data_IF_495857777657
#
_entry.id   IF_495857777657
#
_cell.length_a   1.000
_cell.length_b   1.000
_cell.length_c   1.000
_cell.angle_alpha   90.00
_cell.angle_beta   90.00
_cell.angle_gamma   90.00
#
_symmetry.space_group_name_H-M   'P 1'
#
loop_
_entity.id
_entity.type
_entity.pdbx_description
1 polymer ?
#
# COMPACT_ATOMS: atom_id res chain seq x y z
N UNK A 1 18.92 -7.83 -13.14
CA UNK A 1 18.32 -6.66 -12.71
C UNK A 1 17.56 -6.67 -11.24
N UNK A 2 16.96 -7.68 -11.16
CA UNK A 2 15.98 -8.08 -9.70
C UNK A 2 17.04 -8.01 -8.49
N UNK A 3 18.36 -9.05 -8.52
CA UNK A 3 19.26 -8.92 -7.54
C UNK A 3 20.40 -7.80 -7.42
N UNK A 4 20.27 -7.17 -8.34
CA UNK A 4 21.45 -6.23 -8.18
C UNK A 4 20.34 -4.89 -7.53
N UNK A 5 19.15 -5.06 -7.69
CA UNK A 5 18.06 -3.51 -7.46
C UNK A 5 18.22 -3.99 -5.73
N UNK A 6 18.20 -5.32 -5.45
CA UNK A 6 18.00 -6.04 -3.69
C UNK A 6 19.37 -5.66 -3.31
N UNK A 7 20.23 -5.83 -3.53
CA UNK A 7 21.72 -5.18 -3.02
C UNK A 7 22.12 -4.16 -2.91
N UNK A 8 21.60 -2.89 -3.95
CA UNK A 8 21.35 -1.84 -3.41
C UNK A 8 20.61 -1.66 -2.26
N UNK A 9 19.30 -2.14 -2.03
CA UNK A 9 18.36 -1.49 -1.32
C UNK A 9 19.15 -2.40 -0.02
N UNK A 10 19.63 -3.35 0.52
CA UNK A 10 20.14 -4.21 1.29
C UNK A 10 21.71 -3.33 2.17
N UNK A 11 22.43 -3.43 0.83
CA UNK A 11 23.72 -2.82 1.30
C UNK A 11 23.68 -1.26 0.97
N UNK A 12 23.26 -0.34 0.61
CA UNK A 12 23.18 1.24 0.42
C UNK A 12 21.90 1.80 1.51
N UNK A 13 20.71 1.44 0.63
CA UNK A 13 19.58 2.09 1.12
C UNK A 13 19.16 1.70 2.82
N UNK A 14 19.88 0.18 3.37
CA UNK A 14 19.47 0.05 5.21
C UNK A 14 20.54 0.17 5.62
N UNK A 15 20.60 0.45 6.87
CA UNK A 15 21.86 1.32 8.02
C UNK A 15 21.74 -0.67 8.05
N UNK A 16 23.43 -0.76 8.15
CA UNK A 16 24.15 -1.90 8.10
C UNK A 16 24.60 -1.67 9.82
N UNK A 17 25.22 -0.56 9.76
CA UNK A 17 26.36 -0.39 11.19
C UNK A 17 25.81 1.06 11.25
N UNK A 18 25.09 1.58 12.87
CA UNK A 18 25.78 2.84 13.19
C UNK A 18 26.24 3.27 14.65
N UNK A 19 26.49 4.26 15.28
CA UNK A 19 27.25 4.04 16.47
C UNK A 19 26.16 4.08 17.56
N UNK A 20 24.58 4.64 16.98
CA UNK A 20 23.51 4.50 17.62
C UNK A 20 22.90 2.74 16.96
N UNK A 21 23.20 1.76 17.83
CA UNK A 21 21.93 0.65 17.54
C UNK A 21 21.27 0.44 16.91
N UNK A 22 20.28 1.36 17.36
CA UNK A 22 18.69 1.18 17.65
C UNK A 22 18.42 2.31 16.11
N UNK A 23 19.36 2.52 15.33
CA UNK A 23 19.14 3.10 13.82
C UNK A 23 19.68 1.56 13.08
N UNK A 24 20.34 1.05 13.38
CA UNK A 24 20.17 -0.79 12.68
C UNK A 24 19.35 -0.80 12.25
N UNK A 25 18.85 -1.53 10.91
CA UNK A 25 17.98 -1.51 10.03
C UNK A 25 16.71 -0.95 9.70
N UNK A 26 17.20 0.48 9.62
CA UNK A 26 16.31 1.69 9.34
C UNK A 26 16.69 1.66 7.73
N UNK A 27 15.86 2.25 6.90
CA UNK A 27 15.71 2.54 5.79
C UNK A 27 15.58 3.62 5.10
N UNK A 28 16.43 4.57 4.31
CA UNK A 28 16.20 6.05 4.02
C UNK A 28 15.03 5.72 2.89
N UNK A 29 14.67 7.23 3.13
CA UNK A 29 13.45 7.68 2.34
C UNK A 29 13.89 8.14 0.51
N UNK A 30 13.59 8.77 0.23
CA UNK A 30 13.67 9.21 -1.34
C UNK A 30 14.77 10.61 -0.68
N UNK A 31 16.23 10.19 -0.67
CA UNK A 31 16.84 11.75 0.35
C UNK A 31 18.06 11.63 -0.78
N UNK A 32 18.35 13.19 -1.22
CA UNK A 32 19.42 13.35 -1.98
C UNK A 32 20.72 12.30 -1.05
N UNK A 33 21.67 11.84 -2.58
CA UNK A 33 22.96 10.90 -2.15
C UNK A 33 22.60 10.15 -0.93
N UNK A 34 21.43 9.26 -0.94
CA UNK A 34 20.77 8.16 0.08
C UNK A 34 20.76 8.42 1.68
N UNK A 35 21.51 9.32 2.39
CA UNK A 35 21.80 9.77 3.59
C UNK A 35 20.87 11.00 3.85
N UNK A 36 21.08 11.53 2.98
CA UNK A 36 20.32 13.24 3.11
C UNK A 36 21.77 14.27 4.05
N UNK A 37 20.90 15.33 4.53
CA UNK A 37 21.80 16.41 5.23
C UNK A 37 22.88 17.25 4.71
N UNK A 38 23.27 16.39 3.41
CA UNK A 38 24.25 17.44 2.55
C UNK A 38 23.96 18.49 1.71
N UNK A 39 22.50 18.86 1.62
CA UNK A 39 22.21 20.21 1.04
C UNK A 39 20.88 20.40 2.29
N UNK A 40 20.73 22.07 1.51
CA UNK A 40 19.71 22.46 2.78
C UNK A 40 18.30 22.59 1.93
N UNK A 41 18.76 22.45 0.98
CA UNK A 41 17.39 22.35 -0.17
C UNK A 41 17.24 21.27 -1.29
N UNK A 42 16.07 20.94 -1.42
CA UNK A 42 15.78 20.19 -2.86
C UNK A 42 16.74 20.55 -4.33
N UNK A 43 17.23 19.63 -4.87
CA UNK A 43 17.45 20.38 -6.26
C UNK A 43 16.36 20.28 -6.82
N UNK A 44 16.31 21.86 -7.52
CA UNK A 44 14.92 22.61 -8.48
C UNK A 44 14.63 21.13 -9.35
N UNK A 45 12.94 21.23 -9.30
CA UNK A 45 12.67 20.19 -10.13
C UNK A 45 12.77 18.55 -9.61
N UNK A 46 13.37 18.11 -8.51
CA UNK A 46 13.45 16.67 -8.05
C UNK A 46 12.72 16.42 -6.70
N UNK A 47 12.22 15.13 -6.42
CA UNK A 47 11.38 14.87 -5.51
C UNK A 47 12.87 14.47 -3.88
N UNK A 48 13.95 14.56 -4.35
CA UNK A 48 14.45 14.06 -3.47
C UNK A 48 14.98 15.23 -2.26
N UNK A 49 14.72 14.89 -1.08
CA UNK A 49 14.80 15.50 0.44
C UNK A 49 16.11 15.81 0.71
N UNK A 50 16.22 17.40 1.59
CA UNK A 50 17.80 17.68 1.75
C UNK A 50 17.87 16.92 3.10
N UNK A 51 16.96 16.49 3.79
CA UNK A 51 16.67 16.04 4.92
C UNK A 51 16.85 14.15 5.17
N UNK A 52 17.99 13.84 6.05
CA UNK A 52 18.01 12.53 6.63
C UNK A 52 16.34 11.83 7.22
N UNK A 53 16.21 10.55 7.42
CA UNK A 53 15.20 9.89 8.02
C UNK A 53 14.42 8.83 7.26
N UNK A 54 13.65 8.12 8.04
CA UNK A 54 12.88 6.82 7.91
C UNK A 54 11.46 6.71 7.84
N UNK A 55 10.91 5.82 7.19
CA UNK A 55 9.22 5.99 7.24
C UNK A 55 9.39 4.25 6.61
N UNK A 56 8.35 3.32 7.45
CA UNK A 56 7.68 2.57 7.03
C UNK A 56 7.15 2.31 5.37
N UNK A 57 6.63 3.20 5.22
CA UNK A 57 5.90 3.40 3.81
C UNK A 57 6.96 3.87 2.76
N UNK A 58 8.52 3.74 2.60
CA UNK A 58 9.43 3.36 1.76
C UNK A 58 10.37 2.42 2.12
N UNK A 59 10.23 1.38 3.24
CA UNK A 59 10.96 0.06 3.82
C UNK A 59 9.78 -0.91 2.83
N UNK A 60 10.71 -2.18 1.98
CA UNK A 60 10.43 -2.98 1.26
C UNK A 60 11.28 -3.99 2.29
N UNK A 61 10.64 -5.06 2.65
CA UNK A 61 11.10 -6.25 3.32
C UNK A 61 10.86 -7.68 2.38
N UNK A 62 10.13 -7.81 1.27
CA UNK A 62 9.57 -8.91 0.50
C UNK A 62 10.95 -9.27 -0.45
N UNK A 63 11.45 -8.32 -0.92
CA UNK A 63 12.82 -8.15 -2.05
C UNK A 63 13.46 -9.22 -1.27
N UNK A 64 14.06 -8.75 0.03
CA UNK A 64 15.27 -9.26 0.99
C UNK A 64 14.84 -11.10 1.31
N UNK A 65 13.95 -11.08 1.74
CA UNK A 65 13.21 -12.34 1.83
C UNK A 65 13.15 -13.00 0.41
N UNK A 66 12.19 -12.75 -0.60
CA UNK A 66 12.35 -13.42 -1.98
C UNK A 66 14.19 -13.79 -2.10
N UNK A 67 14.84 -12.89 -2.21
CA UNK A 67 16.44 -12.84 -2.27
C UNK A 67 16.97 -14.05 -1.65
N UNK A 68 16.96 -14.33 -0.28
CA UNK A 68 17.20 -14.99 0.26
C UNK A 68 16.95 -16.50 -0.08
N UNK A 69 15.81 -16.76 -0.32
CA UNK A 69 14.77 -18.07 -0.83
C UNK A 69 15.44 -18.17 -1.95
N UNK A 70 15.95 -17.27 -3.23
CA UNK A 70 16.39 -17.91 -4.30
C UNK A 70 17.81 -17.75 -4.47
N UNK A 71 18.53 -17.35 -3.36
CA UNK A 71 20.29 -17.37 -3.72
C UNK A 71 20.88 -18.02 -2.18
N UNK A 72 19.78 -18.46 -1.38
CA UNK A 72 20.43 -18.70 0.02
C UNK A 72 21.53 -17.90 0.64
N UNK A 73 21.47 -16.64 0.69
CA UNK A 73 22.10 -15.58 1.12
C UNK A 73 21.59 -14.93 2.20
N UNK A 74 22.04 -15.63 3.21
CA UNK A 74 21.68 -15.10 4.26
C UNK A 74 21.49 -13.78 4.76
N UNK A 75 23.03 -13.09 4.62
CA UNK A 75 22.70 -11.40 4.95
C UNK A 75 21.55 -10.56 4.31
N UNK A 76 20.76 -11.32 2.89
CA UNK A 76 19.45 -10.35 3.06
C UNK A 76 18.55 -10.85 3.64
N UNK A 77 18.11 -12.01 4.43
CA UNK A 77 17.52 -12.47 5.70
C UNK A 77 17.81 -11.75 6.74
N UNK A 78 18.82 -11.64 7.28
CA UNK A 78 18.85 -10.99 8.13
C UNK A 78 18.75 -9.76 8.44
N UNK A 79 19.22 -8.87 7.07
CA UNK A 79 18.56 -7.36 6.79
C UNK A 79 16.93 -7.62 7.00
N UNK A 80 16.33 -8.01 6.26
CA UNK A 80 14.47 -7.75 6.44
C UNK A 80 13.88 -7.99 7.21
N UNK A 81 15.34 -8.91 8.27
CA UNK A 81 14.61 -9.12 9.74
C UNK A 81 14.85 -7.50 10.46
N UNK A 82 16.18 -7.42 10.26
CA UNK A 82 16.57 -5.91 10.70
C UNK A 82 15.43 -4.77 10.75
N UNK A 83 15.40 -5.11 9.38
CA UNK A 83 14.11 -3.93 9.01
C UNK A 83 13.00 -3.82 9.59
N UNK A 84 12.60 -4.97 9.65
CA UNK A 84 11.23 -5.12 10.17
C UNK A 84 11.15 -4.81 11.98
N UNK A 85 12.20 -5.13 12.86
CA UNK A 85 12.50 -5.07 13.96
C UNK A 85 12.59 -3.52 14.22
N UNK A 86 13.51 -2.89 13.13
CA UNK A 86 13.72 -1.22 13.55
C UNK A 86 11.90 -0.59 13.58
N UNK A 87 11.29 -1.00 12.28
CA UNK A 87 10.47 -0.27 12.78
C UNK A 87 8.84 -0.94 13.38
N UNK A 88 8.85 -2.23 13.63
CA UNK A 88 8.33 -2.09 14.54
C UNK A 88 8.42 -1.87 16.25
N UNK A 89 9.74 -1.39 16.53
CA UNK A 89 10.41 -0.68 17.56
C UNK A 89 9.80 0.66 17.83
N UNK A 90 10.29 1.28 16.71
CA UNK A 90 10.16 2.63 16.25
C UNK A 90 8.88 3.10 16.46
N UNK A 91 7.35 2.11 16.20
CA UNK A 91 6.00 2.72 15.42
C UNK A 91 5.53 1.81 16.93
N UNK A 92 5.45 0.76 17.52
CA UNK A 92 4.66 0.05 18.23
C UNK A 92 5.44 -0.26 19.67
N UNK A 93 6.77 1.10 19.69
CA UNK A 93 6.79 0.72 20.97
C UNK A 93 6.23 2.06 22.36
N UNK A 94 5.09 2.31 21.16
CA UNK A 94 3.45 3.07 22.27
C UNK A 94 2.35 3.08 21.56
N UNK A 95 1.62 3.36 22.28
CA UNK A 95 0.42 3.36 21.74
C UNK A 95 -0.35 3.70 19.97
N UNK A 96 -0.36 2.57 19.22
CA UNK A 96 -0.32 3.03 17.85
C UNK A 96 -1.53 3.70 17.20
N UNK A 97 -1.16 4.48 16.56
CA UNK A 97 -2.09 4.92 15.52
C UNK A 97 -1.31 5.92 14.00
N UNK A 98 -2.11 6.36 13.38
CA UNK A 98 -1.72 6.55 11.94
C UNK A 98 -3.07 7.64 11.21
N UNK A 99 -2.15 8.53 10.24
CA UNK A 99 -2.73 9.99 9.76
C UNK A 99 -3.31 9.77 8.33
N UNK A 100 -2.35 8.06 8.25
CA UNK A 100 -2.58 7.39 6.32
C UNK A 100 -2.61 6.41 6.20
N UNK A 101 -3.50 5.99 5.65
CA UNK A 101 -3.89 4.57 5.55
C UNK A 101 -2.76 3.87 4.70
N UNK A 102 -1.97 4.47 4.29
CA UNK A 102 -0.25 4.28 3.33
C UNK A 102 0.55 3.44 4.70
N UNK A 103 0.40 4.13 5.89
CA UNK A 103 0.98 3.74 6.95
C UNK A 103 0.94 1.94 7.60
N UNK A 104 -0.27 2.07 7.71
CA UNK A 104 -0.89 0.24 8.15
C UNK A 104 -0.50 -0.61 6.78
N UNK A 105 -0.61 0.35 5.90
CA UNK A 105 -0.87 -1.02 5.00
C UNK A 105 0.64 -1.63 5.00
N UNK A 106 1.94 -0.66 4.62
CA UNK A 106 3.15 -0.80 4.86
C UNK A 106 3.48 -2.06 5.71
N UNK A 107 3.23 -1.66 6.89
CA UNK A 107 3.70 -2.08 8.24
C UNK A 107 2.67 -3.93 8.69
N UNK A 108 1.57 -4.10 7.21
CA UNK A 108 0.62 -5.33 7.64
C UNK A 108 1.33 -6.03 6.98
N UNK A 109 1.96 -4.99 5.24
CA UNK A 109 2.40 -6.55 4.21
C UNK A 109 4.30 -6.51 4.46
N UNK A 110 5.32 -5.80 5.20
CA UNK A 110 6.32 -5.90 5.89
C UNK A 110 6.15 -6.96 7.21
N UNK A 111 5.53 -6.88 7.63
CA UNK A 111 5.13 -7.76 9.16
C UNK A 111 4.57 -9.17 8.27
N UNK A 112 3.76 -9.18 7.53
CA UNK A 112 3.48 -10.62 6.92
C UNK A 112 4.50 -11.45 6.56
N UNK A 113 4.96 -10.65 5.68
CA UNK A 113 6.38 -10.97 4.58
C UNK A 113 7.39 -11.60 5.69
N UNK A 114 7.50 -10.72 6.79
CA UNK A 114 8.42 -11.20 8.08
C UNK A 114 8.02 -12.36 8.39
N UNK A 115 7.18 -12.60 8.73
CA UNK A 115 6.16 -14.23 9.85
C UNK A 115 6.57 -14.89 8.63
N UNK A 116 5.76 -14.76 7.45
CA UNK A 116 6.14 -16.15 6.45
C UNK A 116 7.87 -16.40 6.00
N UNK A 117 8.60 -15.33 5.96
CA UNK A 117 10.17 -15.76 5.89
C UNK A 117 10.61 -16.52 7.13
N UNK A 118 10.26 -16.36 8.34
CA UNK A 118 10.91 -16.65 9.57
C UNK A 118 9.50 -17.54 10.75
N UNK A 119 8.89 -17.61 10.61
CA UNK A 119 7.60 -18.76 11.32
C UNK A 119 7.60 -17.62 12.81
N UNK A 120 8.06 -16.60 12.96
CA UNK A 120 8.60 -15.91 14.08
C UNK A 120 7.19 -15.24 14.69
N UNK A 121 6.28 -15.53 15.60
CA UNK A 121 4.97 -15.17 16.05
C UNK A 121 4.94 -13.37 16.55
N UNK A 122 6.35 -13.20 17.00
CA UNK A 122 6.69 -11.86 16.96
C UNK A 122 5.96 -10.70 16.00
N UNK A 123 6.30 -11.54 14.82
CA UNK A 123 5.76 -9.86 13.61
C UNK A 123 4.40 -10.26 13.33
N UNK A 124 3.62 -11.85 13.89
CA UNK A 124 2.31 -11.58 13.52
C UNK A 124 1.64 -10.90 14.46
N UNK A 125 2.12 -10.75 15.90
CA UNK A 125 1.67 -10.14 17.29
C UNK A 125 1.66 -8.63 16.65
N UNK A 126 2.82 -8.26 16.32
CA UNK A 126 2.86 -6.87 16.14
C UNK A 126 1.60 -6.26 14.74
N UNK A 127 1.62 -7.20 13.65
CA UNK A 127 0.54 -6.99 12.88
C UNK A 127 -0.88 -7.13 13.42
N UNK A 128 -1.16 -7.86 14.13
CA UNK A 128 -2.37 -7.65 15.10
C UNK A 128 -2.21 -6.08 15.70
N UNK A 129 -1.55 -5.52 16.42
CA UNK A 129 -1.64 -4.26 16.91
C UNK A 129 -2.17 -2.98 16.19
N UNK A 130 -1.90 -2.92 14.76
CA UNK A 130 -1.72 -2.52 13.46
C UNK A 130 -3.12 -2.58 13.13
N UNK A 131 -3.76 -3.85 12.68
CA UNK A 131 -4.68 -4.45 12.60
C UNK A 131 -6.65 -4.11 13.22
N UNK A 132 -5.99 -4.28 14.71
CA UNK A 132 -6.70 -3.27 15.91
C UNK A 132 -7.11 -2.09 15.45
N UNK A 133 -5.91 -0.95 15.46
CA UNK A 133 -6.26 0.57 15.11
C UNK A 133 -6.63 0.73 13.60
N UNK A 134 -6.54 -0.05 12.64
CA UNK A 134 -7.30 -0.30 11.72
C UNK A 134 -8.34 -0.56 10.92
N UNK A 135 -9.13 -1.39 12.06
CA UNK A 135 -10.70 -1.51 12.39
C UNK A 135 -11.33 -0.59 13.44
N UNK A 136 -10.63 -0.13 14.39
CA UNK A 136 -11.35 0.71 15.56
C UNK A 136 -11.58 1.50 14.65
N UNK A 137 -10.72 2.36 13.61
CA UNK A 137 -10.60 3.81 12.47
C UNK A 137 -11.72 3.60 11.85
N UNK A 138 -11.73 2.79 11.32
CA UNK A 138 -12.88 2.52 10.18
C UNK A 138 -13.78 3.21 10.18
N UNK A 139 -14.41 3.36 8.91
CA UNK A 139 -15.76 4.43 8.76
C UNK A 139 -17.10 3.34 8.66
N UNK A 140 -17.54 2.51 9.61
CA UNK A 140 -18.60 1.78 9.90
C UNK A 140 -19.80 2.35 9.73
N UNK A 141 -19.96 3.64 9.81
CA UNK A 141 -21.32 4.81 9.78
C UNK A 141 -21.10 5.95 8.61
N UNK A 142 -22.25 5.99 7.64
CA UNK A 142 -21.83 7.12 6.73
C UNK A 142 -21.69 8.18 7.70
N UNK A 143 -20.48 8.80 6.55
CA UNK A 143 -19.87 10.21 7.04
C UNK A 143 -20.00 11.35 6.43
N UNK A 144 -20.61 12.50 6.58
CA UNK A 144 -21.27 12.93 6.02
C UNK A 144 -20.42 13.86 4.85
N UNK A 145 -20.42 14.19 4.01
CA UNK A 145 -19.65 15.37 3.31
C UNK A 145 -20.25 16.98 2.88
N UNK A 146 -19.19 17.53 3.35
CA UNK A 146 -19.27 19.20 2.76
C UNK A 146 -20.10 18.93 1.51
N UNK A 147 -21.28 19.92 1.47
CA UNK A 147 -21.91 20.29 -0.15
C UNK A 147 -20.55 20.51 -1.15
N UNK A 148 -19.68 21.45 -0.99
CA UNK A 148 -18.68 21.54 -2.03
C UNK A 148 -18.04 20.36 -1.98
N UNK A 149 -17.94 19.34 -1.79
CA UNK A 149 -17.75 18.15 -2.11
C UNK A 149 -18.68 17.03 -2.83
N UNK A 150 -19.28 16.99 -3.20
CA UNK A 150 -20.53 15.67 -2.84
C UNK A 150 -20.58 15.80 -4.45
N UNK A 151 -20.24 17.01 -5.77
CA UNK A 151 -20.27 16.50 -6.90
C UNK A 151 -21.02 16.10 -7.63
N UNK A 152 -21.92 15.28 -6.96
CA UNK A 152 -23.02 14.52 -7.66
C UNK A 152 -22.90 12.84 -7.02
N UNK A 153 -22.09 12.80 -6.12
CA UNK A 153 -22.29 11.59 -5.96
C UNK A 153 -23.08 11.45 -4.33
N UNK A 154 -22.46 10.37 -3.87
CA UNK A 154 -23.46 10.12 -2.63
C UNK A 154 -22.65 10.87 -1.26
N UNK A 155 -23.90 11.52 -0.69
CA UNK A 155 -23.81 12.33 0.39
C UNK A 155 -22.95 12.51 1.52
N UNK A 156 -22.00 10.76 1.44
CA UNK A 156 -21.36 10.42 2.63
C UNK A 156 -20.17 9.55 1.95
N UNK A 157 -19.10 9.08 3.30
CA UNK A 157 -18.50 8.16 3.04
C UNK A 157 -18.69 7.19 3.85
N UNK A 158 -18.45 5.69 3.22
CA UNK A 158 -18.87 4.54 4.59
C UNK A 158 -17.66 3.33 3.60
N UNK A 159 -17.62 3.01 4.71
CA UNK A 159 -16.42 1.68 4.34
C UNK A 159 -15.01 2.13 4.10
N UNK A 160 -14.54 3.27 4.37
CA UNK A 160 -13.08 3.32 4.31
C UNK A 160 -12.49 4.02 5.80
N UNK A 161 -11.33 5.23 5.74
CA UNK A 161 -10.85 6.03 6.70
C UNK A 161 -10.50 7.39 6.22
N UNK A 162 -11.65 7.74 6.67
CA UNK A 162 -11.90 9.67 6.13
C UNK A 162 -10.95 10.45 6.89
N UNK A 163 -10.07 11.31 6.23
CA UNK A 163 -9.52 12.05 7.06
C UNK A 163 -9.09 13.54 6.02
N UNK A 164 -8.71 14.48 6.76
CA UNK A 164 -8.94 15.99 5.88
C UNK A 164 -7.97 15.61 5.18
N UNK A 165 -7.54 15.72 3.46
CA UNK A 165 -6.46 15.88 2.79
C UNK A 165 -5.34 16.79 2.82
N UNK A 166 -3.81 16.35 2.77
CA UNK A 166 -2.66 16.99 2.91
C UNK A 166 -3.16 17.81 1.59
N UNK A 167 -2.40 18.94 1.44
CA UNK A 167 -2.09 19.84 0.31
C UNK A 167 -1.58 19.00 -1.23
N UNK A 168 -0.37 17.80 -0.84
CA UNK A 168 -0.29 17.19 -1.90
C UNK A 168 -1.53 16.25 -2.52
N UNK A 169 -2.28 15.87 -2.05
CA UNK A 169 -3.71 15.18 -1.96
C UNK A 169 -4.62 15.97 -2.71
N UNK A 170 -5.07 17.04 -2.26
CA UNK A 170 -5.94 18.13 -2.45
C UNK A 170 -5.46 19.65 -2.28
N UNK A 171 -5.60 20.65 -3.12
CA UNK A 171 -4.91 22.30 -3.26
C UNK A 171 -6.46 23.00 -2.82
N UNK A 172 -7.76 22.02 -2.49
CA UNK A 172 -9.07 22.75 -2.87
C UNK A 172 -8.58 23.45 -1.32
N UNK A 173 -9.48 24.92 -1.23
CA UNK A 173 -10.15 25.76 -0.06
C UNK A 173 -11.24 25.66 0.23
N UNK A 174 -12.25 25.04 1.17
CA UNK A 174 -11.78 24.11 2.03
C UNK A 174 -11.29 23.10 1.46
N UNK A 175 -10.46 22.17 1.75
CA UNK A 175 -9.56 20.73 1.75
C UNK A 175 -10.72 19.48 1.49
N UNK A 176 -11.01 19.01 0.30
CA UNK A 176 -12.03 17.75 0.84
C UNK A 176 -11.30 16.47 1.64
N UNK A 177 -12.02 15.46 1.89
CA UNK A 177 -11.99 14.76 3.04
C UNK A 177 -11.65 13.58 2.12
N UNK A 178 -11.38 12.16 2.46
CA UNK A 178 -11.13 11.20 1.95
C UNK A 178 -9.35 10.77 2.13
N UNK A 179 -9.01 10.16 0.91
CA UNK A 179 -7.62 9.78 0.50
C UNK A 179 -7.13 9.56 -0.94
N UNK A 180 -5.71 9.51 -0.81
CA UNK A 180 -5.14 9.22 -2.21
C UNK A 180 -5.58 7.50 -2.49
N UNK A 181 -6.23 6.69 -3.08
CA UNK A 181 -6.93 5.56 -3.76
C UNK A 181 -5.80 4.68 -3.48
N UNK A 182 -4.61 4.88 -4.59
CA UNK A 182 -3.58 3.74 -3.80
C UNK A 182 -3.06 3.77 -2.34
N UNK A 183 -2.82 4.78 -1.43
CA UNK A 183 -2.90 4.23 -0.08
C UNK A 183 -4.02 4.18 0.37
N UNK A 184 -5.44 3.47 0.18
CA UNK A 184 -6.77 3.17 1.16
C UNK A 184 -5.85 1.29 -0.22
N UNK A 185 -5.77 1.44 -1.29
CA UNK A 185 -5.43 0.05 -1.95
C UNK A 185 -4.02 -0.86 -1.14
N UNK A 186 -2.91 0.06 -0.45
CA UNK A 186 -1.86 -0.75 -0.13
C UNK A 186 -2.49 -1.12 1.21
N UNK A 187 -3.61 -0.77 1.99
CA UNK A 187 -3.88 -1.21 3.40
C UNK A 187 -4.87 -2.37 2.97
N UNK A 188 -5.42 -2.29 1.83
CA UNK A 188 -6.25 -3.66 1.38
C UNK A 188 -5.49 -4.50 1.17
N UNK A 189 -4.47 -4.71 0.37
CA UNK A 189 -3.03 -5.88 0.51
C UNK A 189 -2.57 -5.82 1.71
N UNK A 190 -2.41 -5.24 2.50
CA UNK A 190 -1.94 -4.98 4.08
C UNK A 190 -2.30 -6.29 4.57
N UNK A 191 -3.74 -5.72 4.76
CA UNK A 191 -5.20 -6.46 5.71
C UNK A 191 -5.46 -8.12 4.91
N UNK A 192 -4.71 -8.12 3.99
CA UNK A 192 -5.37 -9.50 2.73
C UNK A 192 -4.37 -10.07 3.38
N UNK A 193 -2.66 -9.95 3.39
CA UNK A 193 -1.72 -10.44 4.15
C UNK A 193 -1.69 -11.15 5.35
N UNK A 194 -2.43 -10.43 5.73
CA UNK A 194 -3.12 -10.43 7.32
C UNK A 194 -3.64 -11.50 7.46
N UNK A 195 -5.06 -11.34 6.80
CA UNK A 195 -6.15 -12.20 6.92
C UNK A 195 -5.73 -13.67 6.15
N UNK A 196 -4.64 -13.50 5.02
CA UNK A 196 -4.38 -14.70 4.45
C UNK A 196 -3.83 -15.81 5.46
N UNK A 197 -3.01 -15.13 6.49
CA UNK A 197 -2.34 -16.14 7.92
C UNK A 197 -3.34 -16.60 8.84
N UNK A 198 -4.14 -15.46 8.98
CA UNK A 198 -5.29 -15.52 9.95
C UNK A 198 -6.97 -16.44 9.97
N UNK A 199 -7.10 -15.94 8.88
CA UNK A 199 -8.41 -16.08 8.60
C UNK A 199 -9.45 -15.65 9.18
N UNK A 200 -9.45 -13.85 9.41
CA UNK A 200 -9.87 -12.81 10.94
C UNK A 200 -10.85 -12.74 9.57
N UNK A 201 -12.62 -12.98 10.21
CA UNK A 201 -14.02 -12.44 9.81
C UNK A 201 -14.03 -10.99 10.17
N UNK A 202 -13.28 -10.30 10.66
CA UNK A 202 -13.54 -8.80 10.95
C UNK A 202 -12.44 -8.08 10.19
N UNK A 203 -11.11 -8.99 9.63
CA UNK A 203 -10.62 -7.92 8.60
C UNK A 203 -11.13 -8.14 7.51
N UNK A 204 -11.64 -9.31 7.22
CA UNK A 204 -12.27 -9.84 5.93
C UNK A 204 -13.45 -8.98 5.55
N UNK A 205 -14.41 -8.75 6.30
CA UNK A 205 -15.52 -7.77 6.19
C UNK A 205 -15.22 -6.33 6.11
N UNK A 206 -13.77 -5.71 6.61
CA UNK A 206 -13.62 -4.56 6.46
C UNK A 206 -12.75 -4.62 5.18
N UNK A 207 -12.13 -5.36 4.64
CA UNK A 207 -11.58 -5.47 3.26
C UNK A 207 -12.87 -5.11 2.45
N UNK A 208 -13.93 -5.89 2.46
CA UNK A 208 -14.58 -5.86 1.56
C UNK A 208 -15.39 -4.27 1.54
N UNK A 209 -15.44 -3.74 2.85
CA UNK A 209 -16.21 -2.40 2.88
C UNK A 209 -15.03 -1.34 2.85
N UNK A 210 -13.94 -1.67 2.26
CA UNK A 210 -12.84 -0.50 2.12
C UNK A 210 -13.00 -0.58 0.74
N UNK A 211 -12.71 -2.31 0.14
CA UNK A 211 -12.89 -2.21 -1.13
C UNK A 211 -13.94 -1.23 -2.49
N UNK A 212 -15.12 -1.51 -1.62
CA UNK A 212 -16.55 -0.72 -2.04
C UNK A 212 -16.34 0.81 -1.86
N UNK A 213 -15.53 1.36 -0.92
CA UNK A 213 -15.42 2.53 -0.39
C UNK A 213 -14.47 3.51 -1.77
N UNK A 214 -13.32 2.02 -2.27
CA UNK A 214 -12.45 2.83 -3.40
C UNK A 214 -13.18 2.64 -4.39
N UNK A 215 -14.01 2.05 -4.22
CA UNK A 215 -14.65 2.71 -6.05
C UNK A 215 -15.47 3.56 -5.70
N UNK A 216 -16.44 3.70 -5.14
CA UNK A 216 -17.38 5.01 -4.97
C UNK A 216 -16.44 6.39 -4.57
N UNK A 217 -14.93 6.33 -4.31
CA UNK A 217 -14.21 7.66 -4.02
C UNK A 217 -13.45 7.82 -5.25
N UNK A 218 -12.99 6.51 -5.94
CA UNK A 218 -12.09 7.31 -6.70
C UNK A 218 -12.16 5.98 -8.09
N UNK A 219 -13.26 5.65 -8.50
CA UNK A 219 -13.50 4.99 -10.08
C UNK A 219 -14.58 5.79 -10.30
N UNK A 220 -14.43 5.64 -12.06
CA UNK A 220 -15.66 5.70 -12.79
C UNK A 220 -15.55 4.90 -14.21
N UNK A 221 -17.13 3.87 -13.92
CA UNK A 221 -17.32 3.49 -14.88
C UNK A 221 -16.91 3.93 -16.62
N UNK A 222 -17.21 5.31 -16.68
CA UNK A 222 -17.19 6.03 -18.06
C UNK A 222 -15.83 6.24 -18.35
N UNK A 223 -14.86 6.13 -17.12
CA UNK A 223 -13.44 6.39 -17.60
C UNK A 223 -12.92 5.09 -17.76
N UNK A 224 -13.37 4.07 -17.57
CA UNK A 224 -12.80 3.11 -16.99
C UNK A 224 -11.50 2.50 -16.07
N UNK A 225 -11.49 3.42 -14.93
CA UNK A 225 -10.27 3.54 -14.18
C UNK A 225 -10.42 5.24 -13.52
N UNK A 226 -9.30 5.02 -12.71
CA UNK A 226 -9.23 5.72 -11.26
C UNK A 226 -8.89 7.41 -11.34
N UNK A 227 -9.40 8.17 -10.40
CA UNK A 227 -8.28 9.74 -10.13
C UNK A 227 -7.69 9.32 -8.96
N UNK A 228 -6.59 10.04 -9.07
CA UNK A 228 -5.94 9.89 -8.20
C UNK A 228 -6.06 10.08 -6.34
N UNK A 229 -6.97 10.62 -6.12
CA UNK A 229 -7.65 11.28 -5.07
C UNK A 229 -9.06 11.24 -4.56
N UNK A 230 -9.84 10.95 -3.34
CA UNK A 230 -11.34 11.36 -3.44
C UNK A 230 -11.45 12.88 -3.59
N UNK A 231 -10.60 13.73 -4.13
CA UNK A 231 -11.04 15.26 -4.40
C UNK A 231 -11.32 15.07 -5.88
N UNK A 232 -12.99 15.59 -5.64
CA UNK A 232 -13.74 15.87 -7.11
C UNK A 232 -12.97 16.36 -8.24
N UNK A 233 -12.13 17.29 -8.05
CA UNK A 233 -11.12 17.89 -9.23
C UNK A 233 -10.20 17.41 -9.30
N UNK A 234 -9.66 16.11 -9.24
CA UNK A 234 -8.56 14.89 -9.62
C UNK A 234 -9.41 14.27 -10.99
N UNK A 235 -8.60 14.39 -11.94
CA UNK A 235 -8.86 13.90 -13.34
C UNK A 235 -9.03 11.95 -12.85
N UNK A 236 -10.19 11.68 -13.74
CA UNK A 236 -9.89 10.15 -13.87
C UNK A 236 -8.88 10.03 -15.20
N UNK A 237 -7.89 8.45 -14.72
CA UNK A 237 -7.27 8.23 -15.71
C UNK A 237 -7.43 6.27 -16.61
N UNK A 238 -7.62 6.20 -17.31
CA UNK A 238 -8.08 4.85 -17.84
C UNK A 238 -7.03 3.96 -17.42
N UNK A 239 -7.73 2.69 -17.37
CA UNK A 239 -7.11 1.40 -16.33
C UNK A 239 -6.67 1.34 -15.17
N UNK A 240 -6.19 -0.18 -14.55
CA UNK A 240 -5.84 -0.39 -13.29
C UNK A 240 -5.18 -1.00 -12.95
N UNK A 241 -3.91 -0.34 -12.27
CA UNK A 241 -2.66 -0.88 -11.97
C UNK A 241 -3.02 -2.16 -11.22
N UNK A 242 -2.18 -3.33 -10.89
CA UNK A 242 -2.59 -4.51 -10.18
C UNK A 242 -2.64 -4.24 -8.56
N UNK A 243 -1.77 -2.67 -8.29
CA UNK A 243 -1.68 -2.14 -6.81
C UNK A 243 -3.52 -1.71 -6.58
N UNK A 244 -3.96 -0.76 -7.30
CA UNK A 244 -5.49 -0.50 -6.98
C UNK A 244 -6.34 -1.37 -7.11
N UNK A 245 -6.08 -2.68 -7.15
CA UNK A 245 -6.94 -3.96 -7.39
C UNK A 245 -6.81 -4.91 -6.94
N UNK A 246 -5.70 -5.25 -6.16
CA UNK A 246 -5.35 -6.41 -5.33
C UNK A 246 -6.39 -6.52 -3.87
N UNK A 247 -6.71 -5.03 -3.33
CA UNK A 247 -7.92 -5.79 -2.09
C UNK A 247 -9.38 -6.38 -3.01
N UNK A 248 -9.30 -5.55 -4.34
CA UNK A 248 -11.03 -5.19 -5.01
C UNK A 248 -10.96 -6.55 -5.58
N UNK A 249 -9.81 -7.72 -6.03
CA UNK A 249 -9.94 -8.91 -6.74
C UNK A 249 -10.33 -10.00 -5.64
N UNK A 250 -9.39 -9.68 -4.80
CA UNK A 250 -9.94 -10.59 -3.12
C UNK A 250 -11.29 -10.43 -2.75
N UNK A 251 -11.67 -8.66 -2.65
CA UNK A 251 -13.07 -8.38 -2.43
C UNK A 251 -14.20 -9.72 -3.16
N UNK A 252 -13.55 -9.18 -4.73
CA UNK A 252 -14.91 -10.01 -5.26
C UNK A 252 -14.52 -11.19 -5.40
N UNK A 253 -13.83 -12.12 -4.87
CA UNK A 253 -13.06 -13.35 -4.93
C UNK A 253 -14.58 -14.04 -3.95
N UNK A 254 -14.38 -13.49 -2.33
CA UNK A 254 -15.26 -13.19 -1.28
C UNK A 254 -17.21 -13.36 -1.65
N UNK A 255 -17.42 -12.26 -2.35
CA UNK A 255 -18.76 -11.92 -2.48
C UNK A 255 -19.42 -12.02 -3.95
N UNK A 256 -18.52 -12.71 -4.78
CA UNK A 256 -18.98 -12.39 -6.49
C UNK A 256 -19.68 -11.12 -6.48
N UNK A 257 -19.74 -9.86 -5.98
CA UNK A 257 -20.25 -8.87 -5.91
C UNK A 257 -19.58 -7.91 -7.40
N UNK A 258 -20.39 -7.78 -8.55
CA UNK A 258 -20.62 -8.09 -10.24
C UNK A 258 -19.84 -6.65 -10.32
N UNK A 259 -19.74 -5.33 -9.33
CA UNK A 259 -19.60 -4.06 -9.25
C UNK A 259 -18.14 -4.34 -9.53
N UNK A 260 -16.97 -5.06 -8.57
CA UNK A 260 -16.23 -5.67 -8.63
C UNK A 260 -15.62 -5.55 -10.04
N UNK A 261 -16.19 -7.39 -10.32
CA UNK A 261 -16.08 -8.29 -11.83
C UNK A 261 -15.99 -6.94 -12.62
N UNK A 262 -17.10 -6.54 -13.12
CA UNK A 262 -17.34 -5.65 -13.92
C UNK A 262 -15.86 -4.10 -14.06
N UNK A 263 -15.36 -3.85 -12.86
CA UNK A 263 -14.24 -2.83 -13.00
C UNK A 263 -13.35 -3.60 -12.95
N UNK A 264 -13.05 -4.63 -13.09
CA UNK A 264 -12.00 -5.78 -13.19
C UNK A 264 -11.78 -5.85 -14.60
N UNK A 265 -13.12 -7.00 -14.93
CA UNK A 265 -12.85 -7.19 -16.74
C UNK A 265 -12.74 -5.50 -17.59
N UNK A 266 -13.56 -4.53 -17.31
CA UNK A 266 -13.37 -3.40 -17.98
C UNK A 266 -11.63 -2.25 -17.75
N UNK A 267 -11.25 -2.56 -16.16
CA UNK A 267 -9.69 -1.45 -16.46
C UNK A 267 -8.81 -2.24 -16.43
N UNK A 268 -8.40 -3.19 -16.00
CA UNK A 268 -7.44 -4.26 -15.45
C UNK A 268 -6.57 -4.53 -17.25
N UNK A 269 -7.32 -4.81 -18.31
CA UNK A 269 -6.91 -4.82 -19.33
C UNK A 269 -6.47 -3.82 -20.46
N UNK A 270 -6.55 -2.69 -19.82
CA UNK A 270 -6.17 -1.86 -20.10
C UNK A 270 -4.85 -1.44 -19.60
N UNK A 271 -4.39 -2.20 -18.58
CA UNK A 271 -2.74 -1.80 -18.13
C UNK A 271 -2.50 -2.58 -18.16
N UNK A 272 -2.88 -4.03 -18.79
CA UNK A 272 -2.06 -5.11 -19.25
C UNK A 272 -0.57 -4.94 -19.45
N UNK A 273 0.20 -4.17 -19.83
CA UNK A 273 1.39 -4.34 -20.29
C UNK A 273 2.44 -3.49 -19.31
N UNK A 274 1.97 -3.20 -18.12
CA UNK A 274 2.67 -2.61 -16.72
C UNK A 274 3.52 -1.33 -17.29
N UNK A 275 4.35 -1.47 -16.70
CA UNK A 275 5.34 0.09 -17.02
C UNK A 275 6.78 -0.35 -17.01
N UNK A 276 7.39 0.05 -18.71
CA UNK A 276 9.26 -0.56 -18.92
C UNK A 276 9.81 0.09 -17.42
N UNK A 277 10.10 0.81 -16.53
CA UNK A 277 10.64 1.76 -16.06
C UNK A 277 10.25 1.67 -14.58
N UNK A 278 11.16 1.70 -13.47
CA UNK A 278 11.11 2.23 -12.10
C UNK A 278 10.26 1.71 -11.27
N UNK A 279 9.63 2.59 -10.68
CA UNK A 279 8.23 2.02 -9.74
C UNK A 279 7.15 1.87 -10.30
N UNK A 280 7.01 1.82 -11.67
CA UNK A 280 5.75 1.60 -12.26
C UNK A 280 6.09 0.31 -12.67
N UNK A 281 7.36 -0.22 -13.12
CA UNK A 281 7.45 -1.64 -13.08
C UNK A 281 7.80 -2.28 -12.32
N UNK A 282 7.92 -2.38 -10.92
CA UNK A 282 8.76 -2.98 -9.96
C UNK A 282 6.85 -3.40 -9.10
N UNK A 283 6.34 -2.13 -8.83
CA UNK A 283 4.90 -2.41 -8.46
C UNK A 283 3.88 -3.42 -9.24
N UNK A 284 4.34 -2.90 -10.47
CA UNK A 284 3.11 -4.05 -11.24
C UNK A 284 3.71 -5.51 -11.02
N UNK A 285 4.91 -6.01 -11.48
CA UNK A 285 5.28 -7.14 -11.03
C UNK A 285 5.15 -7.66 -9.61
N UNK A 286 5.65 -6.70 -9.04
CA UNK A 286 5.17 -7.06 -6.90
C UNK A 286 3.68 -7.80 -7.06
N UNK A 287 2.67 -7.01 -7.66
CA UNK A 287 1.17 -7.23 -7.14
C UNK A 287 0.52 -8.37 -7.62
N UNK A 288 0.84 -7.98 -9.05
CA UNK A 288 0.09 -8.93 -10.23
C UNK A 288 -0.19 -10.47 -10.00
N UNK A 289 1.18 -11.10 -9.16
CA UNK A 289 0.78 -12.56 -9.01
C UNK A 289 -0.16 -12.54 -7.77
N UNK A 290 -0.87 -12.06 -7.13
CA UNK A 290 -1.69 -11.87 -6.10
C UNK A 290 -2.53 -11.77 -6.41
N UNK A 291 -3.11 -11.00 -7.59
CA UNK A 291 -4.14 -10.51 -8.01
C UNK A 291 -4.81 -11.20 -8.71
N UNK A 292 -4.09 -12.09 -9.89
CA UNK A 292 -4.02 -13.28 -10.90
C UNK A 292 -4.70 -14.62 -10.05
N UNK A 293 -3.83 -15.08 -9.28
CA UNK A 293 -4.40 -16.00 -7.88
C UNK A 293 -5.48 -15.87 -7.82
N UNK A 294 -5.85 -14.85 -7.17
CA UNK A 294 -7.63 -14.23 -6.84
C UNK A 294 -8.34 -14.76 -8.06
N UNK A 295 -7.90 -13.84 -8.53
CA UNK A 295 -8.81 -13.97 -10.24
C UNK A 295 -9.05 -15.18 -10.75
N UNK A 296 -8.04 -16.44 -10.55
CA UNK A 296 -8.01 -17.52 -11.26
C UNK A 296 -8.99 -18.47 -9.90
N UNK A 297 -8.39 -18.53 -8.67
CA UNK A 297 -9.74 -19.33 -7.83
C UNK A 297 -11.13 -18.58 -7.93
N UNK A 298 -11.52 -17.65 -8.22
CA UNK A 298 -12.54 -16.97 -8.55
C UNK A 298 -13.49 -17.29 -9.75
N UNK A 299 -13.00 -18.37 -10.29
CA UNK A 299 -13.27 -18.72 -12.23
C UNK A 299 -13.33 -17.64 -13.03
N UNK A 300 -12.16 -16.37 -12.87
CA UNK A 300 -12.55 -14.89 -13.82
C UNK A 300 -12.25 -15.26 -14.66
N UNK A 301 -12.60 -14.88 -15.96
CA UNK A 301 -12.18 -15.09 -17.24
C UNK A 301 -12.07 -13.72 -18.00
N UNK A 302 -10.94 -12.75 -17.78
CA UNK A 302 -10.37 -11.90 -18.96
C UNK A 302 -11.02 -12.19 -20.56
N UNK A 303 -12.37 -11.32 -20.94
CA UNK A 303 -12.51 -11.53 -22.47
C UNK A 303 -11.09 -11.00 -22.72
N UNK A 304 -10.61 -11.60 -23.68
CA UNK A 304 -9.36 -11.42 -25.34
C UNK A 304 -9.82 -10.25 -25.68
N UNK A 305 -8.53 -9.19 -25.67
CA UNK A 305 -9.02 -7.66 -26.58
C UNK A 305 -9.19 -8.19 -27.57
N UNK A 306 -10.32 -7.44 -28.10
CA UNK A 306 -10.96 -8.07 -30.06
C UNK A 306 -9.29 -7.34 -30.76
#
# INVERSE_FOLDING_TARGET
>A
MGEAAELHNRDIDTVQASENPDDTGAVYVHQMCHVGEYYDRSVPGSLGFPSGGYTVSHAWTEGHFDHYFLTGDRRSLDTGRAVADFFTRKELGRPYDFSSTRTPGWYLIMLAATYAATDDPYYLNAARVVIDRVLETQDTQPRPLPEYQQAGRQPYQLGGWSRMMVPGHCQCEPRHRGNAGFMVAVLLAGMKYYHDVTGDPEVKEAIIRGARNLLDETYSDEARGFRYTSCPNTGFRPGASPLMVEGIARAYLWTDDERFGRMLRESLPIAASGSSYGKGFSMYYRMAPRVLADLDAAGFRLKAAP
#
